data_IF_376182371091
#
_entry.id   IF_376182371091
#
_cell.length_a   1.000
_cell.length_b   1.000
_cell.length_c   1.000
_cell.angle_alpha   90.00
_cell.angle_beta   90.00
_cell.angle_gamma   90.00
#
_symmetry.space_group_name_H-M   'P 1'
#
loop_
_entity.id
_entity.type
_entity.pdbx_description
1 polymer ?
#
# COMPACT_ATOMS: atom_id res chain seq x y z
N UNK A 1 -1.81 2.43 -1.49
CA UNK A 1 -0.61 1.79 -1.07
C UNK A 1 -0.82 1.24 0.37
N UNK A 2 -0.93 1.84 1.25
CA UNK A 2 -1.17 1.51 2.79
C UNK A 2 -1.81 0.77 2.77
N UNK A 3 -3.28 0.54 2.47
CA UNK A 3 -4.58 -0.39 2.76
C UNK A 3 -4.16 -1.67 2.30
N UNK A 4 -3.43 -1.96 0.82
CA UNK A 4 -2.88 -3.13 0.39
C UNK A 4 -1.85 -3.68 1.23
N UNK A 5 -0.96 -2.45 1.47
CA UNK A 5 0.15 -2.92 2.69
C UNK A 5 -0.60 -4.06 4.25
N UNK A 6 -1.52 -3.42 4.61
CA UNK A 6 -2.12 -3.87 5.79
C UNK A 6 -2.80 -5.40 5.50
N UNK A 7 -3.55 -5.18 4.71
CA UNK A 7 -3.98 -6.56 4.14
C UNK A 7 -3.10 -7.56 3.30
N UNK A 8 -1.37 -7.03 3.21
CA UNK A 8 -0.82 -8.45 3.06
C UNK A 8 -0.16 -8.75 4.59
N UNK A 9 -0.08 -7.41 5.70
CA UNK A 9 0.30 -8.13 6.75
C UNK A 9 -0.54 -8.25 8.14
N UNK A 10 -1.46 -8.61 7.97
CA UNK A 10 -2.61 -8.59 8.43
C UNK A 10 -4.14 -9.23 7.54
N UNK A 11 -3.51 -10.68 7.03
CA UNK A 11 -4.79 -11.11 6.41
C UNK A 11 -5.35 -11.54 7.05
N UNK A 12 -6.48 -10.70 7.55
CA UNK A 12 -7.93 -11.28 7.79
C UNK A 12 -8.31 -12.31 6.86
N UNK A 13 -8.11 -13.80 7.07
CA UNK A 13 -8.71 -15.05 6.88
C UNK A 13 -9.13 -15.03 5.47
N UNK A 14 -8.73 -13.85 4.66
CA UNK A 14 -9.70 -14.25 3.24
C UNK A 14 -8.94 -12.91 2.31
N UNK A 15 -7.62 -13.13 2.01
CA UNK A 15 -6.98 -12.45 0.95
C UNK A 15 -7.44 -13.50 -0.36
N UNK A 16 -8.51 -13.91 -0.42
CA UNK A 16 -9.29 -14.59 -1.46
C UNK A 16 -8.64 -13.80 -2.68
N UNK A 17 -7.26 -14.24 -3.70
CA UNK A 17 -7.50 -13.85 -5.08
C UNK A 17 -8.37 -14.34 -5.63
N UNK A 18 -8.90 -13.27 -6.40
CA UNK A 18 -9.52 -13.02 -7.89
C UNK A 18 -9.29 -13.11 -8.40
N UNK A 19 -9.28 -15.38 -8.30
CA UNK A 19 -8.58 -16.28 -9.63
C UNK A 19 -9.74 -16.91 -9.94
N UNK A 20 -10.45 -16.67 -10.56
CA UNK A 20 -12.18 -17.53 -10.84
C UNK A 20 -11.43 -19.44 -11.17
N UNK A 21 -10.24 -19.64 -10.32
CA UNK A 21 -9.86 -21.02 -11.01
C UNK A 21 -9.04 -21.70 -9.80
N UNK A 22 -8.79 -21.13 -8.51
CA UNK A 22 -8.14 -21.29 -7.42
C UNK A 22 -9.14 -22.17 -6.50
N UNK A 23 -8.96 -23.51 -6.29
CA UNK A 23 -9.92 -24.37 -5.48
C UNK A 23 -8.49 -24.07 -4.18
N UNK A 24 -9.87 -24.01 -3.11
CA UNK A 24 -9.50 -23.81 -1.43
C UNK A 24 -8.92 -24.96 -1.21
N UNK A 25 -7.49 -24.22 -0.58
CA UNK A 25 -6.64 -25.31 0.17
C UNK A 25 -6.33 -24.54 1.21
N UNK A 26 -6.72 -25.21 2.29
CA UNK A 26 -6.51 -25.31 3.99
C UNK A 26 -5.41 -25.15 4.20
N UNK A 27 -4.60 -24.44 4.94
CA UNK A 27 -3.38 -25.01 5.39
C UNK A 27 -2.12 -24.66 4.57
N UNK A 28 -1.60 -22.87 4.68
CA UNK A 28 -0.28 -23.05 5.36
C UNK A 28 -0.01 -21.55 5.42
N UNK A 29 0.56 -20.96 6.23
CA UNK A 29 0.81 -19.51 6.07
C UNK A 29 2.12 -19.13 5.53
N UNK A 30 2.79 -20.14 4.42
CA UNK A 30 3.18 -19.90 3.41
C UNK A 30 2.42 -19.36 2.12
N UNK A 31 1.33 -19.49 1.46
CA UNK A 31 0.21 -19.40 0.44
C UNK A 31 0.22 -17.29 0.69
N UNK A 32 0.61 -17.00 1.51
CA UNK A 32 0.30 -15.35 1.00
C UNK A 32 0.76 -14.81 -0.21
N UNK A 33 -0.38 -15.40 -1.57
CA UNK A 33 0.25 -14.67 -3.07
C UNK A 33 0.95 -14.03 -3.02
N UNK A 34 1.86 -13.84 -4.34
CA UNK A 34 2.77 -12.95 -4.52
C UNK A 34 1.93 -11.92 -5.28
N UNK A 35 0.63 -11.82 -5.15
CA UNK A 35 -0.45 -10.68 -5.60
C UNK A 35 -1.39 -10.35 -4.66
N UNK A 36 -0.61 -10.06 -3.81
CA UNK A 36 -1.26 -9.68 -2.47
C UNK A 36 -0.19 -8.73 -1.88
N UNK A 37 1.04 -8.56 -2.16
CA UNK A 37 2.46 -7.49 -1.49
C UNK A 37 1.72 -6.49 -2.65
N UNK A 38 1.76 -5.27 -1.88
CA UNK A 38 1.82 -3.85 -2.28
C UNK A 38 3.61 -3.64 -3.12
N UNK A 39 2.82 -3.28 -3.94
CA UNK A 39 4.26 -2.88 -4.90
C UNK A 39 5.07 -2.39 -4.92
N UNK A 40 5.95 -1.22 -4.89
CA UNK A 40 6.85 0.01 -4.54
C UNK A 40 5.69 0.83 -3.73
N UNK A 41 6.19 1.79 -2.83
CA UNK A 41 5.48 2.61 -2.66
C UNK A 41 5.14 4.00 -3.60
N UNK A 42 4.33 4.79 -3.81
CA UNK A 42 3.47 5.19 -4.00
C UNK A 42 2.52 6.12 -3.76
N UNK A 43 2.77 7.40 -3.88
CA UNK A 43 2.29 8.51 -3.24
C UNK A 43 2.20 9.64 -4.24
N UNK A 44 2.24 9.29 -5.13
CA UNK A 44 2.34 10.12 -6.47
C UNK A 44 0.67 11.05 -6.17
N UNK A 45 -0.15 10.25 -5.99
CA UNK A 45 -1.43 10.47 -5.78
C UNK A 45 -1.63 11.62 -4.87
N UNK A 46 -1.07 12.34 -3.55
CA UNK A 46 -0.52 13.39 -2.89
C UNK A 46 0.34 14.20 -3.28
N UNK A 47 0.94 14.25 -4.66
CA UNK A 47 1.17 15.21 -5.17
C UNK A 47 0.62 15.79 -6.04
N UNK A 48 1.05 17.39 -6.34
CA UNK A 48 0.72 18.00 -7.51
C UNK A 48 1.92 17.48 -8.34
N UNK A 49 1.32 17.26 -9.49
CA UNK A 49 2.39 17.10 -10.79
C UNK A 49 3.16 18.54 -11.01
N UNK A 50 4.23 18.84 -10.37
CA UNK A 50 5.21 20.12 -10.78
C UNK A 50 5.26 20.37 -12.31
N UNK A 51 4.60 20.80 -13.16
CA UNK A 51 4.49 20.84 -14.18
C UNK A 51 6.14 21.79 -14.57
N UNK A 52 6.80 22.26 -13.86
CA UNK A 52 8.07 22.98 -14.53
C UNK A 52 8.85 22.92 -12.68
N UNK A 53 10.11 21.72 -13.24
CA UNK A 53 11.20 21.33 -12.62
C UNK A 53 11.39 22.18 -11.85
N UNK A 54 10.91 23.52 -11.46
CA UNK A 54 11.99 24.44 -10.48
C UNK A 54 11.13 24.74 -8.87
N UNK A 55 10.36 24.12 -8.98
CA UNK A 55 9.27 24.44 -7.65
C UNK A 55 8.43 22.77 -6.86
N UNK A 56 9.56 22.57 -5.96
CA UNK A 56 9.39 21.54 -5.46
C UNK A 56 8.07 20.58 -5.07
N UNK A 57 8.34 19.41 -4.67
CA UNK A 57 6.99 18.65 -4.78
C UNK A 57 6.24 19.10 -3.90
N UNK A 58 4.89 19.18 -3.94
CA UNK A 58 4.13 20.08 -3.11
C UNK A 58 2.92 18.94 -3.28
N UNK A 59 2.45 19.11 -1.84
CA UNK A 59 1.26 18.37 -1.55
C UNK A 59 0.06 19.14 -2.25
N UNK A 60 -1.04 18.02 -2.78
CA UNK A 60 -2.37 18.58 -2.83
C UNK A 60 -3.45 19.30 -1.30
N UNK A 61 -3.90 20.43 -1.68
CA UNK A 61 -4.99 20.65 -0.50
C UNK A 61 -6.01 20.26 -0.54
N UNK A 62 -5.94 19.83 0.58
CA UNK A 62 -7.87 19.34 0.99
C UNK A 62 -7.31 17.69 1.64
N UNK A 63 -6.09 17.54 1.40
CA UNK A 63 -5.82 15.97 1.70
C UNK A 63 -6.63 15.61 3.33
N UNK A 64 -6.88 14.79 3.44
CA UNK A 64 -7.39 14.10 5.10
C UNK A 64 -6.30 13.18 5.57
N UNK A 65 -5.85 13.25 6.59
CA UNK A 65 -5.18 11.82 7.46
C UNK A 65 -6.29 11.02 7.59
N UNK A 66 -6.03 9.72 7.41
CA UNK A 66 -6.92 8.41 7.56
C UNK A 66 -7.73 7.71 6.10
N UNK A 67 -8.34 9.14 5.50
CA UNK A 67 -8.74 8.78 4.40
C UNK A 67 -7.94 8.87 3.04
N UNK A 68 -7.07 10.21 3.43
CA UNK A 68 -6.07 9.91 1.90
C UNK A 68 -4.45 9.79 2.16
N UNK A 69 -4.54 10.04 3.24
CA UNK A 69 -2.63 9.49 3.85
C UNK A 69 -2.49 9.26 5.42
N UNK A 70 -1.82 8.03 5.64
CA UNK A 70 -1.42 7.95 6.75
C UNK A 70 -0.18 8.51 7.74
N UNK A 71 -0.18 8.82 8.45
CA UNK A 71 1.18 9.29 9.11
C UNK A 71 2.21 8.13 10.12
N UNK A 72 2.68 8.13 9.64
CA UNK A 72 3.83 6.71 10.55
C UNK A 72 4.82 6.93 11.27
N UNK A 73 5.34 6.51 12.46
CA UNK A 73 6.72 6.66 13.19
C UNK A 73 7.44 6.79 11.66
N UNK A 74 8.80 7.24 12.05
CA UNK A 74 9.50 7.59 11.44
C UNK A 74 10.71 6.17 11.35
N UNK A 75 10.21 5.72 12.35
CA UNK A 75 10.99 4.46 12.11
C UNK A 75 10.28 2.61 11.40
N UNK A 76 9.12 3.38 11.26
CA UNK A 76 7.81 2.38 10.91
C UNK A 76 8.48 3.14 9.20
N UNK A 77 8.37 3.85 8.95
CA UNK A 77 8.86 4.72 7.13
C UNK A 77 9.99 3.45 7.03
N UNK A 78 11.06 3.93 7.57
CA UNK A 78 12.41 3.00 7.22
C UNK A 78 12.07 1.48 7.06
N UNK A 79 11.68 0.86 7.34
CA UNK A 79 11.18 -0.43 7.33
C UNK A 79 10.55 -0.49 6.28
N UNK A 80 9.67 0.31 5.91
CA UNK A 80 8.65 0.12 4.44
C UNK A 80 9.74 0.67 3.41
N UNK A 81 10.73 1.09 3.56
CA UNK A 81 11.92 1.29 2.35
C UNK A 81 12.98 0.49 1.96
N UNK A 82 12.66 -0.58 3.28
CA UNK A 82 14.40 -1.28 3.10
C UNK A 82 13.67 -2.70 1.97
#
# INVERSE_FOLDING_TARGET
WWRSWKAYVEPEEGCVSADPNSTLVQGSRESISKGCRPGRIDNADLVLDGTDGSVGLQLRTGLQEVDDYELVPEQVWNRLLE
#
